data_IF_233038118548
#
_entry.id   IF_233038118548
#
_cell.length_a   1.000
_cell.length_b   1.000
_cell.length_c   1.000
_cell.angle_alpha   90.00
_cell.angle_beta   90.00
_cell.angle_gamma   90.00
#
_symmetry.space_group_name_H-M   'P 1'
#
loop_
_entity.id
_entity.type
_entity.pdbx_description
1 polymer ?
#
# COMPACT_ATOMS: atom_id res chain seq x y z
N UNK A 1 -9.38 -14.71 17.34
CA UNK A 1 -9.57 -14.43 15.55
C UNK A 1 -9.15 -13.10 15.23
N UNK A 2 -8.44 -13.76 14.13
CA UNK A 2 -8.07 -12.15 13.02
C UNK A 2 -8.76 -11.08 13.01
N UNK A 3 -8.56 -10.46 12.81
CA UNK A 3 -9.18 -8.83 13.15
C UNK A 3 -9.61 -8.51 11.46
N UNK A 4 -8.72 -9.59 10.21
CA UNK A 4 -9.13 -9.34 9.00
C UNK A 4 -10.21 -10.12 8.71
N UNK A 5 -11.50 -9.49 7.76
CA UNK A 5 -12.21 -10.23 6.95
C UNK A 5 -11.78 -10.83 5.78
N UNK A 6 -11.43 -12.14 5.73
CA UNK A 6 -10.88 -12.54 4.48
C UNK A 6 -11.92 -12.78 3.13
N UNK A 7 -12.68 -13.35 3.56
CA UNK A 7 -14.07 -13.20 2.31
C UNK A 7 -13.69 -12.04 1.44
N UNK A 8 -13.68 -10.75 2.31
CA UNK A 8 -13.37 -9.23 1.57
C UNK A 8 -12.56 -9.19 0.95
N UNK A 9 -11.54 -9.39 1.18
CA UNK A 9 -9.87 -9.47 0.66
C UNK A 9 -10.01 -10.06 -0.35
N UNK A 10 -10.36 -12.13 -0.21
CA UNK A 10 -10.52 -12.33 -1.60
C UNK A 10 -11.49 -11.90 -2.66
N UNK A 11 -12.61 -11.07 -2.29
CA UNK A 11 -13.78 -10.50 -3.22
C UNK A 11 -12.85 -9.55 -3.78
N UNK A 12 -11.92 -8.74 -3.18
CA UNK A 12 -11.69 -7.44 -3.50
C UNK A 12 -10.69 -8.08 -4.90
N UNK A 13 -9.74 -9.10 -4.66
CA UNK A 13 -8.42 -10.16 -5.65
C UNK A 13 -9.19 -10.03 -6.76
N UNK A 14 -10.38 -10.78 -6.58
CA UNK A 14 -11.35 -11.01 -7.76
C UNK A 14 -11.58 -10.51 -8.99
N UNK A 15 -12.36 -9.43 -8.12
CA UNK A 15 -12.36 -8.24 -8.79
C UNK A 15 -11.76 -7.73 -9.61
N UNK A 16 -10.49 -7.02 -8.80
CA UNK A 16 -9.31 -6.31 -9.26
C UNK A 16 -9.10 -4.51 -9.74
N UNK A 17 -8.91 -4.30 -9.77
CA UNK A 17 -9.26 -2.66 -10.77
C UNK A 17 -9.35 -2.82 -12.51
N UNK A 18 -10.40 -1.72 -12.74
CA UNK A 18 -10.52 -2.21 -14.52
C UNK A 18 -9.62 -1.26 -14.81
N UNK A 19 -8.61 -0.20 -14.17
CA UNK A 19 -8.12 0.76 -14.33
C UNK A 19 -6.74 0.92 -14.13
N UNK A 20 -6.65 -0.55 -12.98
CA UNK A 20 -4.99 -0.73 -12.74
C UNK A 20 -4.41 -1.40 -13.45
N UNK A 21 -3.22 -1.84 -13.88
CA UNK A 21 -2.56 -2.78 -14.85
C UNK A 21 -1.82 -3.82 -13.52
N UNK A 22 -2.09 -3.73 -12.60
CA UNK A 22 -1.78 -4.82 -11.65
C UNK A 22 -2.81 -5.60 -11.34
N UNK A 23 -3.04 -6.89 -10.84
CA UNK A 23 -3.95 -7.33 -10.48
C UNK A 23 -3.38 -7.74 -9.04
N UNK A 24 -3.99 -7.11 -7.91
CA UNK A 24 -3.28 -7.30 -6.36
C UNK A 24 -3.77 -8.41 -5.60
N UNK A 25 -2.96 -9.17 -5.06
CA UNK A 25 -3.08 -10.42 -3.80
C UNK A 25 -3.56 -9.80 -2.88
N UNK A 26 -4.42 -9.16 -2.18
CA UNK A 26 -5.15 -8.34 -0.77
C UNK A 26 -5.14 -9.07 0.51
N UNK A 27 -4.82 -10.46 -0.13
CA UNK A 27 -4.85 -11.08 1.08
C UNK A 27 -3.66 -11.69 1.17
N UNK A 28 -2.50 -11.77 1.08
CA UNK A 28 -1.28 -11.74 1.09
C UNK A 28 -0.78 -10.45 1.71
N UNK A 29 -0.99 -9.30 0.57
CA UNK A 29 -1.01 -7.80 1.74
C UNK A 29 -1.38 -7.96 3.51
N UNK A 30 -2.45 -8.19 3.30
CA UNK A 30 -3.15 -8.24 4.72
C UNK A 30 -2.23 -9.40 5.61
N UNK A 31 -1.77 -10.55 4.96
CA UNK A 31 -1.10 -11.72 6.27
C UNK A 31 0.04 -11.13 5.92
N UNK A 32 0.36 -10.16 5.62
CA UNK A 32 2.13 -9.32 5.29
C UNK A 32 1.74 -7.94 6.15
N UNK A 33 0.77 -7.53 6.40
CA UNK A 33 0.86 -6.38 6.44
C UNK A 33 1.63 -5.30 7.72
N UNK A 34 1.44 -6.08 8.91
CA UNK A 34 2.56 -5.82 9.76
C UNK A 34 3.99 -5.41 9.24
N UNK A 35 4.88 -6.57 8.97
CA UNK A 35 6.16 -6.99 8.16
C UNK A 35 6.25 -6.17 7.22
N UNK A 36 5.38 -6.10 6.31
CA UNK A 36 5.27 -4.58 5.18
C UNK A 36 5.67 -3.32 5.90
N UNK A 37 4.99 -2.87 7.16
CA UNK A 37 4.93 -1.63 7.58
C UNK A 37 6.20 -1.08 8.59
N UNK A 38 6.87 -2.63 8.86
CA UNK A 38 7.98 -2.45 9.84
C UNK A 38 9.16 -2.70 9.00
N UNK A 39 9.25 -3.13 7.80
CA UNK A 39 10.11 -2.58 6.79
C UNK A 39 10.26 -1.32 6.17
N UNK A 40 9.16 -1.22 5.75
CA UNK A 40 8.93 0.22 4.99
C UNK A 40 9.64 0.92 5.74
N UNK A 41 8.85 1.17 7.11
CA UNK A 41 9.58 2.32 8.31
C UNK A 41 10.72 1.95 8.55
N UNK A 42 11.65 1.00 8.75
CA UNK A 42 13.13 0.92 9.05
C UNK A 42 13.95 1.14 8.03
N UNK A 43 13.35 1.25 6.94
CA UNK A 43 14.17 1.34 5.62
C UNK A 43 14.11 3.52 5.01
N UNK A 44 13.23 3.59 5.79
CA UNK A 44 12.46 4.97 5.72
C UNK A 44 11.69 5.35 4.49
N UNK A 45 11.27 4.25 4.15
CA UNK A 45 10.04 3.84 3.22
C UNK A 45 8.54 3.97 3.24
N UNK A 46 7.15 4.31 1.95
CA UNK A 46 6.40 4.69 2.65
C UNK A 46 5.40 3.18 2.25
N UNK A 47 4.35 3.05 3.02
CA UNK A 47 3.46 1.99 2.23
C UNK A 47 2.96 2.58 0.85
N UNK A 48 3.00 1.53 -0.17
CA UNK A 48 2.46 1.87 -1.16
C UNK A 48 0.77 2.59 -1.30
N UNK A 49 0.12 3.20 -1.89
CA UNK A 49 -1.35 4.07 -1.71
C UNK A 49 -2.39 2.36 -2.11
N UNK A 50 -2.24 1.73 -2.86
CA UNK A 50 -2.49 0.52 -2.95
C UNK A 50 -3.24 -0.32 -1.97
N UNK A 51 -1.95 -0.32 -1.14
CA UNK A 51 -2.07 -1.34 0.11
C UNK A 51 -2.99 -0.84 0.93
N UNK A 52 -3.20 0.19 1.44
CA UNK A 52 -4.30 0.76 2.01
C UNK A 52 -5.49 0.20 1.98
N UNK A 53 -6.08 0.06 0.69
CA UNK A 53 -7.18 -0.74 0.26
C UNK A 53 -7.61 -1.92 1.02
N UNK A 54 -6.26 -2.42 1.98
CA UNK A 54 -6.77 -3.64 2.80
C UNK A 54 -7.86 -3.55 3.93
N UNK A 55 -8.11 -1.66 4.47
CA UNK A 55 -8.01 -1.22 5.30
C UNK A 55 -9.36 -1.26 5.61
N UNK A 56 -10.01 -1.07 4.36
CA UNK A 56 -11.54 -1.80 4.42
C UNK A 56 -11.69 -2.83 4.93
N UNK A 57 -10.80 -3.99 4.59
CA UNK A 57 -11.35 -5.47 4.95
C UNK A 57 -10.74 -5.49 7.03
N UNK A 58 -10.02 -4.82 7.46
CA UNK A 58 -10.06 -4.76 8.53
C UNK A 58 -10.83 -4.23 9.57
N UNK A 59 -11.16 -5.00 11.25
CA UNK A 59 -12.16 -4.27 12.09
C UNK A 59 -11.42 -3.26 12.34
N UNK A 60 -12.33 -2.28 12.54
CA UNK A 60 -12.35 -0.47 13.05
C UNK A 60 -11.39 -0.26 11.72
N UNK A 61 -10.97 -0.66 10.57
CA UNK A 61 -10.65 0.58 9.64
C UNK A 61 -9.51 0.67 9.51
N UNK A 62 -8.52 0.15 10.82
CA UNK A 62 -6.97 0.89 11.36
C UNK A 62 -6.19 -0.28 11.09
N UNK A 63 -5.81 -0.96 10.58
CA UNK A 63 -4.55 -1.77 11.12
C UNK A 63 -3.48 -1.69 11.95
N UNK A 64 -2.77 -0.14 11.50
CA UNK A 64 -1.72 0.56 12.01
C UNK A 64 -2.37 0.70 13.20
N UNK A 65 -3.17 0.84 14.48
CA UNK A 65 -3.60 0.98 15.31
C UNK A 65 -3.11 0.02 16.47
N UNK A 66 -3.37 -1.38 15.69
CA UNK A 66 -2.97 -2.17 16.54
C UNK A 66 -1.44 -3.18 16.50
N UNK A 67 -0.16 -2.04 15.82
CA UNK A 67 0.84 -2.39 15.52
C UNK A 67 2.03 -1.57 16.86
N UNK A 68 2.80 -2.24 16.97
CA UNK A 68 3.67 -1.95 17.77
C UNK A 68 4.60 -1.38 16.83
N UNK A 69 4.90 -0.42 16.23
CA UNK A 69 5.86 0.06 14.97
C UNK A 69 7.19 -0.13 15.88
N UNK A 70 8.61 0.16 15.27
CA UNK A 70 9.75 0.54 15.30
C UNK A 70 10.07 1.92 15.53
N UNK A 71 10.35 2.21 16.83
CA UNK A 71 11.44 3.46 16.77
C UNK A 71 12.56 3.80 15.33
N UNK A 72 12.50 4.81 14.90
CA UNK A 72 13.57 5.39 13.57
C UNK A 72 14.15 6.12 14.39
N UNK A 73 15.11 6.95 13.53
CA UNK A 73 15.73 7.75 13.03
C UNK A 73 15.51 8.90 13.00
N UNK A 74 15.42 10.03 13.45
CA UNK A 74 15.15 11.43 12.75
C UNK A 74 15.18 11.72 11.38
N UNK A 75 16.44 11.26 10.85
CA UNK A 75 17.05 11.17 9.06
C UNK A 75 15.44 10.12 8.51
N UNK A 76 15.18 9.35 8.69
CA UNK A 76 14.63 8.39 8.32
C UNK A 76 13.04 9.16 8.57
N UNK A 77 12.55 9.37 9.87
CA UNK A 77 11.20 10.43 9.99
C UNK A 77 11.32 10.99 8.83
N UNK A 78 12.26 11.52 8.74
CA UNK A 78 12.03 13.07 7.95
C UNK A 78 11.85 12.74 6.04
N UNK A 79 12.94 11.25 5.80
CA UNK A 79 12.65 10.71 4.53
C UNK A 79 11.19 10.30 4.44
N UNK A 80 10.62 9.62 5.06
CA UNK A 80 9.15 9.11 5.26
C UNK A 80 8.48 10.41 5.15
N UNK A 81 8.77 11.45 5.65
CA UNK A 81 7.41 12.68 5.66
C UNK A 81 7.58 13.53 4.42
N UNK A 82 8.97 13.14 3.91
CA UNK A 82 9.05 13.77 2.13
C UNK A 82 8.51 12.95 1.38
N UNK A 83 8.12 11.64 1.75
CA UNK A 83 7.93 10.82 0.55
C UNK A 83 5.86 10.68 0.83
N UNK A 84 6.02 10.32 2.19
CA UNK A 84 4.39 11.02 2.57
C UNK A 84 3.84 12.24 1.87
N UNK A 85 4.49 13.46 1.87
CA UNK A 85 3.97 14.63 1.08
C UNK A 85 3.99 14.39 -0.70
N UNK A 86 5.01 13.43 -0.99
CA UNK A 86 4.52 13.42 -2.47
C UNK A 86 3.43 12.37 -2.73
N UNK A 87 2.92 11.72 -1.70
CA UNK A 87 1.93 10.83 -2.00
C UNK A 87 0.29 12.11 -1.96
N UNK A 88 0.80 12.98 -1.14
CA UNK A 88 -0.24 13.60 -0.35
C UNK A 88 -1.08 14.78 -1.86
N UNK A 89 0.65 14.84 -2.32
CA UNK A 89 0.33 15.92 -3.47
C UNK A 89 0.24 15.04 -4.78
N UNK A 90 0.21 14.00 -5.18
CA UNK A 90 -0.31 13.58 -6.40
C UNK A 90 -1.64 13.41 -6.26
N UNK A 91 -2.29 13.09 -5.03
CA UNK A 91 -3.80 13.08 -4.41
C UNK A 91 -4.57 14.08 -4.50
N UNK A 92 -4.11 15.07 -4.31
CA UNK A 92 -4.40 16.42 -4.36
C UNK A 92 -4.41 16.84 -5.94
N UNK A 93 -3.89 16.43 -6.70
CA UNK A 93 -3.50 16.53 -8.00
C UNK A 93 -4.52 15.59 -9.03
N UNK A 94 -4.81 14.63 -8.68
CA UNK A 94 -5.54 13.59 -9.33
C UNK A 94 -6.96 14.45 -8.63
N UNK A 95 -7.01 14.84 -7.80
CA UNK A 95 -8.77 15.32 -7.09
C UNK A 95 -8.84 16.70 -8.01
N UNK A 96 -7.94 17.50 -8.56
CA UNK A 96 -8.03 18.80 -8.64
C UNK A 96 -8.42 18.52 -10.25
N UNK A 97 -8.05 17.42 -10.67
CA UNK A 97 -7.91 16.92 -11.82
C UNK A 97 -7.12 17.89 -12.81
N UNK A 98 -5.82 18.02 -12.22
CA UNK A 98 -4.04 18.74 -12.75
C UNK A 98 -3.27 17.39 -13.63
N UNK A 99 -3.53 16.03 -13.02
CA UNK A 99 -3.49 14.77 -13.93
C UNK A 99 -4.95 14.44 -14.40
N UNK A 100 -4.51 13.19 -15.12
CA UNK A 100 -5.57 12.75 -15.88
C UNK A 100 -5.80 11.32 -14.88
N UNK A 101 -6.74 10.76 -15.22
CA UNK A 101 -7.35 9.05 -14.09
C UNK A 101 -6.28 8.33 -14.15
N UNK A 102 -5.80 7.88 -15.43
CA UNK A 102 -4.54 7.70 -16.41
C UNK A 102 -3.16 7.46 -15.76
N UNK A 103 -2.77 8.81 -14.99
CA UNK A 103 -1.79 8.98 -14.51
C UNK A 103 -1.38 8.71 -13.06
N UNK A 104 -2.85 9.15 -12.69
CA UNK A 104 -2.79 8.61 -11.39
C UNK A 104 -2.64 6.97 -10.65
N UNK A 105 -3.52 6.55 -11.52
CA UNK A 105 -3.19 4.96 -11.70
C UNK A 105 -2.14 4.54 -12.23
N UNK A 106 -0.98 5.24 -13.38
CA UNK A 106 0.28 5.03 -13.69
C UNK A 106 1.47 5.57 -12.43
N UNK A 107 0.76 6.17 -11.11
CA UNK A 107 1.52 6.41 -10.40
C UNK A 107 1.43 5.72 -9.23
N UNK A 108 0.38 5.28 -8.66
CA UNK A 108 0.05 4.33 -7.52
C UNK A 108 0.23 2.82 -8.23
N UNK A 109 0.35 2.67 -9.35
CA UNK A 109 0.87 1.22 -9.66
C UNK A 109 2.48 0.67 -9.41
N UNK A 110 2.98 2.46 -10.25
CA UNK A 110 4.42 2.36 -10.03
C UNK A 110 5.14 2.13 -8.43
N UNK A 111 4.48 3.05 -7.73
CA UNK A 111 4.82 2.19 -6.47
C UNK A 111 4.65 1.00 -5.79
N UNK A 112 3.74 0.43 -6.47
CA UNK A 112 3.77 -1.54 -6.36
C UNK A 112 5.14 -1.89 -7.01
N UNK A 113 5.28 -1.66 -7.91
CA UNK A 113 6.07 -2.19 -8.89
C UNK A 113 7.77 -1.87 -8.28
N UNK A 114 7.81 -0.67 -7.36
CA UNK A 114 9.04 -0.07 -6.87
C UNK A 114 9.14 -0.57 -5.55
N UNK A 115 7.97 -1.15 -5.06
CA UNK A 115 8.02 -1.90 -3.80
C UNK A 115 8.47 -3.52 -3.93
N UNK A 116 8.23 -3.88 -4.61
CA UNK A 116 8.18 -5.30 -5.06
C UNK A 116 9.39 -6.08 -5.46
N UNK A 117 10.30 -4.61 -6.49
CA UNK A 117 11.66 -4.39 -6.67
C UNK A 117 12.45 -4.46 -5.29
N UNK A 118 12.04 -3.63 -4.59
CA UNK A 118 12.74 -3.43 -3.21
C UNK A 118 12.85 -4.08 -2.03
N UNK A 119 11.56 -4.78 -2.54
CA UNK A 119 11.73 -6.06 -1.15
C UNK A 119 10.72 -7.13 -1.66
N UNK A 120 11.96 -8.25 -2.41
CA UNK A 120 11.30 -9.07 -3.64
C UNK A 120 10.56 -9.95 -2.90
N UNK A 121 10.88 -10.72 -1.48
CA UNK A 121 10.13 -11.40 -0.66
C UNK A 121 8.79 -11.48 -0.51
N UNK A 122 8.12 -9.97 -1.13
CA UNK A 122 6.82 -9.49 -1.40
C UNK A 122 6.37 -9.33 -3.06
N UNK A 123 7.30 -10.51 -3.86
CA UNK A 123 6.68 -10.83 -5.00
C UNK A 123 5.14 -10.84 -5.72
N UNK A 124 5.04 -12.11 -4.58
CA UNK A 124 3.21 -12.66 -4.41
C UNK A 124 2.16 -12.02 -4.17
N UNK A 125 2.72 -10.44 -3.74
CA UNK A 125 1.42 -9.43 -4.13
C UNK A 125 0.99 -8.98 -5.21
N UNK A 126 2.14 -9.01 -6.51
CA UNK A 126 1.36 -9.33 -7.66
C UNK A 126 1.14 -10.36 -8.38
N UNK A 127 -0.50 -10.49 -8.69
CA UNK A 127 -0.80 -11.86 -9.37
C UNK A 127 -0.18 -11.76 -11.01
N UNK A 128 0.59 -12.71 -11.70
CA UNK A 128 0.81 -13.06 -12.68
C UNK A 128 -0.55 -13.33 -13.48
N UNK A 129 -0.73 -12.52 -14.34
CA UNK A 129 -2.06 -12.52 -15.41
C UNK A 129 -1.78 -13.85 -16.73
#
# INVERSE_FOLDING_TARGET
>A
MTKWNYEKLDKMTKEGSKFSKLTLNYRVIADNFQEIMIKTRQNGDVLPLEFEDVFIAYENKNPIEDMVLPEISKELEEKISEKENNQKIMHIKHFSRNISHQQWFDFIDQEVLDFVEKYPEFSDIILDN
#
